data_IF_851481356113
#
_entry.id   IF_851481356113
#
_cell.length_a   1.000
_cell.length_b   1.000
_cell.length_c   1.000
_cell.angle_alpha   90.00
_cell.angle_beta   90.00
_cell.angle_gamma   90.00
#
_symmetry.space_group_name_H-M   'P 1'
#
loop_
_entity.id
_entity.type
_entity.pdbx_description
1 polymer ?
#
# COMPACT_ATOMS: atom_id res chain seq x y z
N UNK A 1 0.91 6.16 -16.27
CA UNK A 1 -0.39 6.42 -15.00
C UNK A 1 0.43 6.90 -13.82
N UNK A 2 0.04 7.81 -13.40
CA UNK A 2 1.19 8.82 -12.32
C UNK A 2 0.10 7.44 -10.94
N UNK A 3 1.39 7.19 -9.98
CA UNK A 3 0.96 6.40 -9.02
C UNK A 3 0.96 6.62 -7.97
N UNK A 4 0.65 8.36 -8.03
CA UNK A 4 0.36 9.55 -7.07
C UNK A 4 -0.82 9.20 -6.38
N UNK A 5 -1.70 8.44 -6.31
CA UNK A 5 -3.23 8.37 -5.54
C UNK A 5 -2.22 7.22 -4.54
N UNK A 6 -2.08 5.73 -4.80
CA UNK A 6 -1.82 4.89 -3.87
C UNK A 6 -0.11 5.78 -2.97
N UNK A 7 0.52 6.30 -3.60
CA UNK A 7 1.66 7.18 -2.63
C UNK A 7 1.00 7.49 -1.77
N UNK A 8 -0.31 8.84 -2.04
CA UNK A 8 -0.48 9.43 -1.19
C UNK A 8 -1.14 9.30 -0.09
N UNK A 9 -1.93 7.95 -0.05
CA UNK A 9 -2.88 6.82 0.85
C UNK A 9 -1.48 6.59 1.78
N UNK A 10 -0.75 5.60 1.07
CA UNK A 10 0.50 5.50 1.48
C UNK A 10 1.06 6.16 3.28
N UNK A 11 0.93 7.45 2.19
CA UNK A 11 2.04 8.73 2.92
C UNK A 11 1.16 9.07 3.98
N UNK A 12 -0.43 8.89 3.81
CA UNK A 12 -1.45 9.37 4.51
C UNK A 12 -1.36 8.38 5.85
N UNK A 13 -1.31 7.19 5.81
CA UNK A 13 -1.35 6.25 6.34
C UNK A 13 -0.42 5.95 7.36
N UNK A 14 1.09 6.82 6.94
CA UNK A 14 2.10 6.89 7.74
C UNK A 14 2.30 7.07 9.44
N UNK A 15 2.37 6.09 10.42
CA UNK A 15 2.54 6.57 11.47
C UNK A 15 1.05 7.12 12.01
N UNK A 16 0.16 6.30 11.34
CA UNK A 16 -1.35 6.29 11.62
C UNK A 16 -1.84 4.85 12.04
N UNK A 17 -2.80 5.16 12.67
CA UNK A 17 -3.53 3.09 12.65
C UNK A 17 -4.42 2.90 11.42
N UNK A 18 -4.52 3.98 10.30
CA UNK A 18 -4.92 3.74 9.45
C UNK A 18 -5.03 2.47 9.31
N UNK A 19 -5.84 1.59 8.31
CA UNK A 19 -5.71 0.24 7.60
C UNK A 19 -6.25 0.58 6.37
N UNK A 20 -5.37 -0.15 5.50
CA UNK A 20 -6.02 -0.47 3.95
C UNK A 20 -5.61 -1.95 3.86
N UNK A 21 -6.54 -2.63 2.92
CA UNK A 21 -7.32 -3.49 1.82
C UNK A 21 -6.55 -3.14 0.70
N UNK A 22 -5.75 -3.93 -0.01
CA UNK A 22 -5.06 -3.81 -1.09
C UNK A 22 -5.54 -5.24 -1.92
N UNK A 23 -5.89 -5.19 -2.88
CA UNK A 23 -6.40 -6.30 -3.76
C UNK A 23 -5.68 -6.43 -4.93
N UNK A 24 -5.07 -7.32 -5.07
CA UNK A 24 -3.96 -7.41 -6.12
C UNK A 24 -4.58 -8.57 -7.25
N UNK A 25 -4.26 -8.10 -8.55
CA UNK A 25 -5.15 -9.18 -9.46
C UNK A 25 -4.74 -10.08 -9.75
N UNK A 26 -5.29 -11.27 -9.82
CA UNK A 26 -5.25 -12.90 -9.76
C UNK A 26 -4.52 -13.30 -7.82
N UNK A 27 -5.03 -12.36 -7.30
CA UNK A 27 -4.73 -13.17 -5.63
C UNK A 27 -6.55 -12.85 -5.27
N UNK A 28 -6.58 -14.20 -4.52
CA UNK A 28 -7.68 -14.52 -3.81
C UNK A 28 -8.35 -13.78 -2.70
N UNK A 29 -7.20 -13.30 -1.93
CA UNK A 29 -7.44 -12.76 -0.89
C UNK A 29 -7.15 -11.19 -0.59
N UNK A 30 -7.31 -10.59 -0.26
CA UNK A 30 -6.92 -8.94 -0.02
C UNK A 30 -5.57 -9.09 0.92
N UNK A 31 -4.09 -8.18 0.72
CA UNK A 31 -3.40 -8.04 1.74
C UNK A 31 -3.77 -6.90 2.48
N UNK A 32 -4.18 -7.10 3.81
CA UNK A 32 -3.94 -6.19 4.80
C UNK A 32 -2.70 -5.27 5.12
N UNK A 33 -2.87 -3.51 4.68
CA UNK A 33 -1.64 -2.92 5.26
C UNK A 33 -2.22 -2.23 6.59
N UNK A 34 -1.57 -2.13 7.66
CA UNK A 34 -1.90 -1.68 8.96
C UNK A 34 -0.48 -1.27 9.17
N UNK A 35 -0.27 -0.39 10.64
CA UNK A 35 0.93 0.46 10.39
C UNK A 35 2.45 0.68 9.54
N UNK A 36 1.97 1.43 8.75
CA UNK A 36 2.97 1.93 7.54
C UNK A 36 3.64 2.71 9.05
N UNK A 37 5.00 2.77 8.53
CA UNK A 37 6.11 2.89 9.06
C UNK A 37 6.60 4.16 7.93
N UNK A 38 6.73 3.34 6.81
CA UNK A 38 7.15 4.46 5.83
C UNK A 38 7.02 3.46 4.35
N UNK A 39 6.59 3.92 3.37
CA UNK A 39 6.54 4.04 2.15
C UNK A 39 7.44 5.20 0.77
N UNK A 40 7.85 4.17 -0.23
CA UNK A 40 8.85 4.64 -0.87
C UNK A 40 8.98 4.22 -2.22
N UNK A 41 8.46 5.15 -3.31
CA UNK A 41 8.95 4.73 -4.66
C UNK A 41 10.22 4.27 -5.28
N UNK A 42 10.24 3.18 -5.67
CA UNK A 42 11.71 2.12 -6.27
C UNK A 42 11.80 2.59 -7.81
N UNK A 43 12.34 3.71 -8.16
CA UNK A 43 12.73 4.41 -8.92
C UNK A 43 13.42 3.43 -10.19
N UNK A 44 13.84 2.14 -10.14
CA UNK A 44 14.99 1.31 -11.10
C UNK A 44 13.84 0.60 -11.47
N UNK A 45 12.92 -0.14 -10.80
CA UNK A 45 12.45 -1.26 -10.55
C UNK A 45 10.11 -0.80 -10.91
N UNK A 46 10.22 0.08 -11.04
CA UNK A 46 8.87 0.91 -11.38
C UNK A 46 8.10 0.30 -9.84
N UNK A 47 8.60 0.05 -9.02
CA UNK A 47 8.13 -0.84 -7.31
C UNK A 47 8.13 0.07 -6.04
N UNK A 48 7.22 -0.20 -5.16
CA UNK A 48 7.00 0.12 -4.09
C UNK A 48 6.99 -0.39 -2.75
N UNK A 49 8.46 0.23 -2.20
CA UNK A 49 8.64 -0.39 -0.93
C UNK A 49 7.88 0.02 0.19
N UNK A 50 6.93 -1.01 1.11
CA UNK A 50 5.86 -0.43 2.19
C UNK A 50 6.99 -1.45 3.57
N UNK A 51 7.48 -0.33 4.04
CA UNK A 51 7.85 -1.18 5.61
C UNK A 51 6.28 -1.12 6.62
N UNK A 52 6.33 -1.95 7.38
CA UNK A 52 5.00 -1.74 8.32
C UNK A 52 5.72 -1.91 9.67
N UNK A 53 5.42 -1.66 10.82
CA UNK A 53 5.48 -2.42 12.25
C UNK A 53 6.29 -3.91 11.76
N UNK A 54 4.96 -4.69 11.29
CA UNK A 54 4.93 -6.04 11.36
C UNK A 54 5.67 -6.97 9.98
N UNK A 55 6.66 -5.99 8.63
CA UNK A 55 6.83 -6.64 7.58
C UNK A 55 7.35 -5.62 7.22
N UNK A 56 7.60 -6.05 6.16
CA UNK A 56 8.08 -5.80 4.38
C UNK A 56 7.48 -5.93 3.11
N UNK A 57 6.79 -4.70 2.83
CA UNK A 57 6.14 -5.31 1.49
C UNK A 57 7.00 -4.37 -0.12
N UNK A 58 7.21 -5.25 -0.83
CA UNK A 58 7.45 -4.92 -2.01
C UNK A 58 6.60 -5.20 -3.42
N UNK A 59 5.83 -4.03 -4.02
CA UNK A 59 5.08 -4.38 -5.09
C UNK A 59 5.64 -4.04 -6.15
N UNK A 60 5.88 -4.35 -7.29
CA UNK A 60 6.59 -4.38 -8.92
C UNK A 60 4.89 -4.05 -9.53
N UNK A 61 5.11 -2.57 -10.12
CA UNK A 61 4.50 -2.05 -11.24
C UNK A 61 3.60 -3.11 -12.34
N UNK A 62 4.05 -4.15 -12.81
CA UNK A 62 3.59 -4.63 -13.77
C UNK A 62 2.80 -5.53 -13.51
N UNK A 63 1.88 -5.44 -11.97
CA UNK A 63 0.85 -5.73 -11.83
C UNK A 63 -0.05 -5.33 -11.21
N UNK A 64 -0.22 -3.63 -11.13
CA UNK A 64 -0.65 -2.72 -10.28
C UNK A 64 -1.84 -2.91 -10.84
N UNK A 65 -2.71 -3.38 -11.16
CA UNK A 65 -3.90 -2.89 -11.11
C UNK A 65 -4.85 -3.19 -9.65
N UNK A 66 -4.09 -2.01 -9.17
CA UNK A 66 -4.66 -2.50 -7.66
C UNK A 66 -5.71 -1.69 -7.38
N UNK A 67 -7.21 -2.40 -6.91
CA UNK A 67 -7.99 -1.54 -5.86
C UNK A 67 -7.89 -1.67 -4.50
N UNK A 68 -8.07 -0.29 -4.02
CA UNK A 68 -7.53 -0.50 -2.50
C UNK A 68 -8.86 0.36 -1.79
N UNK A 69 -9.11 -0.16 -0.67
CA UNK A 69 -10.38 0.81 0.21
C UNK A 69 -9.13 0.98 1.60
N UNK A 70 -9.53 2.43 1.57
CA UNK A 70 -9.38 3.05 3.46
C UNK A 70 -10.30 2.47 3.97
N UNK A 71 -9.97 2.20 5.58
CA UNK A 71 -11.25 1.42 6.51
C UNK A 71 -10.72 3.06 6.99
N UNK A 72 -11.87 4.02 7.87
CA UNK A 72 -11.75 4.98 8.84
C UNK A 72 -12.25 4.26 9.95
N UNK A 73 -11.53 3.48 11.32
CA UNK A 73 -12.38 2.94 12.36
C UNK A 73 -12.92 4.76 12.92
N UNK A 74 -14.27 4.06 12.31
CA UNK A 74 -15.37 5.48 13.03
C UNK A 74 -15.02 5.23 15.06
N UNK A 75 -14.64 6.85 15.70
CA UNK A 75 -14.84 7.04 16.76
C UNK A 75 -16.41 6.93 17.31
#
# INVERSE_FOLDING_TARGET
MERGPIMRVLNEMTGTTKELDLVLQGQAKAMELRNVEYAVELHSSNGIHIKTRQSQIWLDASHVSAMWQTREDGS
#
